data_IF_270885086962
#
_entry.id   IF_270885086962
#
_cell.length_a   1.000
_cell.length_b   1.000
_cell.length_c   1.000
_cell.angle_alpha   90.00
_cell.angle_beta   90.00
_cell.angle_gamma   90.00
#
_symmetry.space_group_name_H-M   'P 1'
#
loop_
_entity.id
_entity.type
_entity.pdbx_description
1 polymer ?
#
# COMPACT_ATOMS: atom_id res chain seq x y z
N UNK A 1 1.50 37.06 11.31
CA UNK A 1 0.55 36.86 12.88
C UNK A 1 -1.05 37.26 12.25
N UNK A 2 -1.49 36.03 13.60
CA UNK A 2 -2.74 35.97 13.18
C UNK A 2 -4.03 35.59 11.59
N UNK A 3 -4.33 34.43 11.63
CA UNK A 3 -5.28 34.12 10.99
C UNK A 3 -6.25 32.63 12.06
N UNK A 4 -6.51 33.16 12.79
CA UNK A 4 -7.22 31.99 13.63
C UNK A 4 -8.40 32.92 15.17
N UNK A 5 -8.73 33.70 14.50
CA UNK A 5 -9.83 34.56 14.86
C UNK A 5 -11.29 34.03 14.99
N UNK A 6 -11.83 32.94 14.66
CA UNK A 6 -12.60 31.62 14.26
C UNK A 6 -12.67 30.64 15.07
N UNK A 7 -12.41 30.73 16.40
CA UNK A 7 -12.60 29.78 17.50
C UNK A 7 -13.07 28.93 17.31
N UNK A 8 -14.52 29.43 16.62
CA UNK A 8 -16.20 28.05 16.90
C UNK A 8 -15.29 27.57 15.75
N UNK A 9 -14.82 27.26 15.26
CA UNK A 9 -14.83 26.43 14.38
C UNK A 9 -15.15 24.96 14.20
N UNK A 10 -16.48 24.22 13.69
CA UNK A 10 -17.15 23.56 13.40
C UNK A 10 -15.80 22.40 13.35
N UNK A 11 -15.13 22.19 12.22
CA UNK A 11 -14.25 20.87 11.34
C UNK A 11 -13.08 21.37 12.62
N UNK A 12 -12.42 22.08 13.23
CA UNK A 12 -11.24 21.85 14.09
C UNK A 12 -11.72 21.18 15.59
N UNK A 13 -13.16 21.49 15.60
CA UNK A 13 -13.69 20.85 17.25
C UNK A 13 -14.02 19.58 17.21
N UNK A 14 -13.91 19.12 15.46
CA UNK A 14 -14.55 17.84 15.12
C UNK A 14 -13.53 16.69 15.65
N UNK A 15 -11.96 17.59 14.44
CA UNK A 15 -10.56 16.91 14.87
C UNK A 15 -10.21 16.75 16.06
N UNK A 16 -10.78 17.98 16.91
CA UNK A 16 -10.40 17.66 18.54
C UNK A 16 -11.15 16.73 19.22
N UNK A 17 -12.31 16.13 19.06
CA UNK A 17 -12.95 14.97 19.74
C UNK A 17 -12.39 13.64 19.04
N UNK A 18 -12.02 13.32 17.70
CA UNK A 18 -11.39 12.72 16.98
C UNK A 18 -10.10 12.10 17.86
N UNK A 19 -9.17 13.76 18.11
CA UNK A 19 -7.73 12.80 19.21
C UNK A 19 -6.94 13.15 17.55
N UNK A 20 -7.25 14.29 16.51
CA UNK A 20 -6.37 14.14 15.38
C UNK A 20 -5.97 14.97 15.03
N UNK A 21 -5.71 15.85 15.87
CA UNK A 21 -5.12 17.50 16.78
C UNK A 21 -3.66 17.17 17.51
N UNK A 22 -2.83 18.56 16.61
CA UNK A 22 -1.45 18.15 16.88
C UNK A 22 -1.44 18.83 18.74
N UNK A 23 -0.35 18.12 19.41
CA UNK A 23 -0.58 18.78 21.02
C UNK A 23 -0.73 20.23 21.25
N UNK A 24 -0.04 21.04 20.54
CA UNK A 24 -0.02 22.56 20.66
C UNK A 24 -1.40 23.04 20.23
N UNK A 25 -2.32 22.38 19.39
CA UNK A 25 -3.44 22.34 18.74
C UNK A 25 -4.72 22.52 19.86
N UNK A 26 -4.51 20.98 20.28
CA UNK A 26 -5.31 21.04 21.25
C UNK A 26 -5.48 20.99 22.25
N UNK A 27 -4.08 22.20 22.87
CA UNK A 27 -3.91 22.77 23.75
C UNK A 27 -5.30 24.26 23.95
N UNK A 28 -5.13 25.01 22.80
CA UNK A 28 -5.47 26.20 22.36
C UNK A 28 -7.38 25.78 22.30
N UNK A 29 -7.85 24.41 21.55
CA UNK A 29 -8.89 23.84 21.82
C UNK A 29 -9.14 24.00 23.40
N UNK A 30 -9.08 23.53 24.01
CA UNK A 30 -8.91 23.36 25.14
C UNK A 30 -9.28 24.23 25.84
N UNK A 31 -8.32 25.35 25.71
CA UNK A 31 -8.13 26.39 26.13
C UNK A 31 -9.57 27.03 25.65
N UNK A 32 -9.81 27.21 24.63
CA UNK A 32 -11.39 28.17 24.15
C UNK A 32 -12.59 27.28 24.55
N UNK A 33 -12.45 25.57 24.63
CA UNK A 33 -13.65 24.92 25.53
C UNK A 33 -14.76 25.56 26.54
N UNK A 34 -13.18 26.06 27.25
CA UNK A 34 -13.81 26.10 29.26
C UNK A 34 -13.83 28.28 29.00
N UNK A 35 -13.93 28.94 27.47
CA UNK A 35 -14.47 30.25 27.83
C UNK A 35 -15.42 30.16 26.92
N UNK A 36 -15.90 29.50 25.83
CA UNK A 36 -17.03 29.75 25.01
C UNK A 36 -18.08 28.31 25.47
N UNK A 37 -19.47 28.92 25.77
CA UNK A 37 -20.78 28.07 26.08
C UNK A 37 -20.62 27.48 24.90
N UNK A 38 -20.98 27.71 23.84
CA UNK A 38 -21.21 26.93 22.75
C UNK A 38 -20.34 25.66 22.29
N UNK A 39 -19.44 25.71 22.45
CA UNK A 39 -18.08 24.58 22.18
C UNK A 39 -18.26 23.94 23.73
N UNK A 40 -18.37 24.35 24.60
CA UNK A 40 -19.08 23.17 26.26
C UNK A 40 -19.92 22.61 25.99
N UNK A 41 -20.96 23.42 24.99
CA UNK A 41 -22.24 22.21 25.03
C UNK A 41 -22.37 21.23 24.36
N UNK A 42 -21.02 21.42 23.09
CA UNK A 42 -20.92 20.47 21.91
C UNK A 42 -20.27 19.34 22.68
N UNK A 43 -19.25 19.74 23.23
CA UNK A 43 -18.46 18.82 24.05
C UNK A 43 -19.17 18.01 25.30
N UNK A 44 -20.33 18.50 26.18
CA UNK A 44 -21.01 17.56 26.88
C UNK A 44 -21.95 16.98 26.00
N UNK A 45 -22.30 17.30 24.85
CA UNK A 45 -23.40 16.33 24.10
C UNK A 45 -22.58 15.27 23.49
N UNK A 46 -21.25 15.63 22.87
CA UNK A 46 -20.60 14.50 22.43
C UNK A 46 -20.08 13.48 23.70
N UNK A 47 -19.43 14.15 24.78
CA UNK A 47 -19.33 13.06 25.61
C UNK A 47 -20.14 12.61 26.09
N UNK A 48 -21.15 13.08 26.65
CA UNK A 48 -22.48 11.83 26.70
C UNK A 48 -23.20 10.80 25.99
N UNK A 49 -22.72 10.87 24.62
CA UNK A 49 -22.91 9.94 23.36
C UNK A 49 -21.48 8.56 24.06
N UNK A 50 -20.20 9.32 23.85
CA UNK A 50 -19.56 8.31 24.49
C UNK A 50 -20.02 8.13 25.44
N UNK A 51 -19.83 7.93 26.42
CA UNK A 51 -20.02 7.78 28.25
C UNK A 51 -21.43 6.49 28.03
N UNK A 52 -22.42 7.10 26.86
CA UNK A 52 -23.55 6.16 26.62
C UNK A 52 -22.67 4.91 25.92
N UNK A 53 -22.07 4.91 25.22
CA UNK A 53 -21.82 3.59 24.47
C UNK A 53 -20.66 2.93 25.62
N UNK A 54 -20.02 3.47 26.40
CA UNK A 54 -19.06 2.76 27.07
C UNK A 54 -19.84 2.11 27.94
N UNK A 55 -20.88 2.77 28.93
CA UNK A 55 -21.68 1.93 29.44
C UNK A 55 -22.32 0.94 29.24
N UNK A 56 -23.20 0.98 27.45
CA UNK A 56 -23.64 -0.16 27.10
C UNK A 56 -22.41 -1.38 26.54
N UNK A 57 -21.08 -1.18 26.45
CA UNK A 57 -19.79 -2.09 26.01
C UNK A 57 -19.85 -2.31 27.36
N UNK A 58 -19.89 -1.53 28.28
CA UNK A 58 -19.29 -2.16 30.13
C UNK A 58 -20.33 -3.40 30.56
N UNK A 59 -21.34 -2.99 30.18
CA UNK A 59 -22.56 -4.58 30.44
C UNK A 59 -22.32 -5.40 29.33
N UNK A 60 -21.88 -5.64 28.30
CA UNK A 60 -21.27 -6.18 27.64
C UNK A 60 -20.17 -7.07 27.59
N UNK A 61 -18.93 -6.13 28.60
CA UNK A 61 -17.81 -6.65 28.10
C UNK A 61 -17.59 -7.24 29.68
N UNK A 62 -18.30 -7.18 30.80
CA UNK A 62 -18.53 -7.69 32.04
C UNK A 62 -19.35 -8.93 31.95
N UNK A 63 -19.85 -9.15 30.63
CA UNK A 63 -20.40 -10.75 30.52
C UNK A 63 -19.32 -11.40 29.34
N UNK A 64 -18.66 -10.99 29.20
CA UNK A 64 -17.46 -11.64 28.23
C UNK A 64 -16.15 -11.88 29.10
N UNK A 65 -15.59 -13.03 29.61
CA UNK A 65 -14.73 -13.53 30.28
C UNK A 65 -13.67 -13.09 29.67
N UNK A 66 -13.19 -11.91 29.44
CA UNK A 66 -11.32 -11.93 28.85
C UNK A 66 -10.44 -12.79 29.28
N UNK A 67 -10.52 -13.58 30.32
CA UNK A 67 -9.75 -14.69 30.73
C UNK A 67 -9.57 -15.68 29.16
N UNK A 68 -10.30 -16.26 28.67
CA UNK A 68 -10.54 -17.53 28.10
C UNK A 68 -10.07 -16.76 26.74
N UNK A 69 -10.34 -15.14 26.50
CA UNK A 69 -9.65 -13.93 25.14
C UNK A 69 -8.24 -14.69 25.23
N UNK A 70 -7.88 -13.79 26.20
CA UNK A 70 -6.45 -13.76 26.58
C UNK A 70 -5.46 -14.98 25.77
N UNK A 71 -5.88 -16.16 26.57
CA UNK A 71 -5.51 -17.74 26.89
C UNK A 71 -5.46 -18.11 24.67
N UNK A 72 -6.45 -17.80 24.38
CA UNK A 72 -6.81 -18.32 23.06
C UNK A 72 -6.23 -16.95 22.18
N UNK A 73 -5.46 -15.76 22.33
CA UNK A 73 -4.79 -15.18 21.82
C UNK A 73 -2.53 -15.65 21.76
N UNK A 74 -2.42 -15.91 23.07
CA UNK A 74 -1.53 -15.97 23.30
C UNK A 74 -1.42 -17.41 23.23
N UNK A 75 -2.22 -18.58 22.66
CA UNK A 75 -2.15 -20.09 21.68
C UNK A 75 -2.04 -19.54 20.91
N UNK A 76 -2.85 -18.58 20.19
CA UNK A 76 -2.62 -18.48 18.83
C UNK A 76 -1.50 -17.75 17.83
N UNK A 77 -0.99 -16.76 18.96
CA UNK A 77 0.47 -16.34 18.96
C UNK A 77 1.15 -17.06 18.70
N UNK A 78 1.72 -18.12 19.97
CA UNK A 78 2.43 -19.38 20.07
C UNK A 78 2.49 -20.49 18.46
N UNK A 79 1.01 -20.73 18.18
CA UNK A 79 1.12 -21.27 17.26
C UNK A 79 1.84 -21.03 15.80
N UNK A 80 1.67 -19.88 16.11
CA UNK A 80 2.01 -18.87 14.15
C UNK A 80 3.17 -18.36 14.36
N UNK A 81 3.72 -18.34 15.67
CA UNK A 81 5.45 -18.41 15.38
C UNK A 81 5.81 -19.31 15.26
N UNK A 82 6.30 -19.52 13.69
CA UNK A 82 6.86 -20.45 13.05
C UNK A 82 7.81 -20.63 13.61
N UNK A 83 8.03 -22.05 13.75
CA UNK A 83 8.85 -22.56 14.74
C UNK A 83 10.41 -22.76 14.02
N UNK A 84 11.09 -22.15 15.21
CA UNK A 84 12.56 -21.26 14.43
C UNK A 84 13.18 -23.04 14.21
N UNK A 85 13.25 -24.14 14.02
CA UNK A 85 13.59 -25.05 13.45
C UNK A 85 12.72 -25.12 12.00
N UNK A 86 11.75 -25.13 11.78
CA UNK A 86 11.22 -24.71 10.26
C UNK A 86 12.19 -23.78 9.56
N UNK A 87 12.70 -22.91 9.98
CA UNK A 87 13.61 -21.84 9.27
C UNK A 87 14.90 -22.71 9.52
N UNK A 88 15.60 -23.03 10.49
CA UNK A 88 17.03 -23.85 10.74
C UNK A 88 16.53 -25.19 9.48
N UNK A 89 15.71 -25.78 9.41
CA UNK A 89 15.36 -26.68 8.92
C UNK A 89 15.72 -26.69 6.86
N UNK A 90 14.95 -25.60 6.44
CA UNK A 90 14.57 -24.93 5.08
C UNK A 90 15.99 -24.61 4.72
N UNK A 91 17.08 -23.64 5.70
CA UNK A 91 18.70 -23.26 5.60
C UNK A 91 19.31 -24.47 5.12
N UNK A 92 19.21 -25.44 6.19
CA UNK A 92 20.51 -26.41 6.03
C UNK A 92 19.76 -27.42 4.62
N UNK A 93 18.11 -27.77 4.25
CA UNK A 93 17.82 -28.23 3.23
C UNK A 93 18.43 -27.62 1.83
N UNK A 94 17.94 -26.32 2.00
CA UNK A 94 18.73 -25.31 0.86
C UNK A 94 20.10 -25.65 0.58
N UNK A 95 21.36 -25.65 1.59
CA UNK A 95 22.47 -25.85 1.32
C UNK A 95 23.10 -27.13 0.72
N UNK A 96 22.19 -28.47 0.89
CA UNK A 96 22.00 -29.54 0.43
C UNK A 96 21.75 -29.72 -0.88
N UNK A 97 20.53 -28.72 -1.63
CA UNK A 97 19.99 -29.19 -2.73
C UNK A 97 20.88 -27.89 -3.51
N UNK A 98 20.96 -26.36 -3.48
CA UNK A 98 21.74 -25.36 -3.89
C UNK A 98 23.07 -26.21 -5.02
N UNK A 99 23.76 -26.95 -4.22
CA UNK A 99 24.76 -26.69 -4.56
C UNK A 99 24.65 -27.97 -5.96
N UNK A 100 24.06 -29.17 -6.04
CA UNK A 100 23.67 -30.29 -6.90
C UNK A 100 22.72 -28.91 -8.02
N UNK A 101 21.91 -28.41 -7.76
CA UNK A 101 21.26 -27.46 -8.55
C UNK A 101 22.00 -26.66 -9.49
N UNK A 102 22.91 -26.08 -8.84
CA UNK A 102 23.84 -24.99 -9.10
C UNK A 102 25.00 -25.60 -10.45
N UNK A 103 25.41 -27.18 -9.92
CA UNK A 103 26.12 -27.93 -10.85
C UNK A 103 25.11 -28.18 -11.48
N UNK A 104 24.10 -28.71 -12.13
CA UNK A 104 23.65 -28.84 -13.17
C UNK A 104 23.30 -27.97 -13.48
N UNK A 105 23.17 -26.82 -13.46
CA UNK A 105 22.78 -25.36 -14.24
C UNK A 105 23.98 -25.41 -14.84
N UNK A 106 25.03 -25.38 -14.25
CA UNK A 106 26.29 -24.71 -15.00
C UNK A 106 26.45 -26.05 -16.28
N UNK A 107 26.56 -27.39 -15.64
CA UNK A 107 26.66 -28.18 -17.19
C UNK A 107 26.00 -28.12 -18.02
N UNK A 108 24.20 -27.68 -17.82
CA UNK A 108 23.29 -27.23 -19.11
C UNK A 108 24.02 -26.05 -19.65
N UNK A 109 23.97 -25.01 -19.10
CA UNK A 109 25.14 -23.82 -19.65
C UNK A 109 25.40 -23.72 -20.46
N UNK A 110 26.95 -24.93 -19.88
CA UNK A 110 28.12 -24.91 -20.58
C UNK A 110 28.06 -26.05 -22.18
N UNK A 111 26.86 -26.99 -21.91
CA UNK A 111 26.10 -27.40 -22.90
C UNK A 111 25.52 -26.66 -23.94
N UNK A 112 24.50 -25.92 -23.27
CA UNK A 112 23.86 -24.83 -24.44
C UNK A 112 25.06 -24.22 -25.09
N UNK A 113 25.91 -23.79 -24.58
CA UNK A 113 26.96 -22.52 -24.97
C UNK A 113 27.98 -23.29 -26.40
N UNK A 114 28.26 -24.94 -26.16
CA UNK A 114 28.39 -25.57 -27.19
C UNK A 114 27.97 -25.53 -28.21
N UNK A 115 26.48 -26.01 -28.08
CA UNK A 115 25.89 -26.82 -29.16
C UNK A 115 25.08 -25.65 -29.63
N UNK A 116 24.46 -24.45 -29.01
CA UNK A 116 24.54 -23.27 -30.01
C UNK A 116 25.17 -22.77 -30.66
N UNK A 117 25.79 -23.01 -31.51
CA UNK A 117 26.56 -23.06 -32.79
C UNK A 117 26.02 -21.31 -33.36
N UNK A 118 26.08 -20.26 -33.02
CA UNK A 118 25.79 -19.28 -33.99
C UNK A 118 24.58 -18.99 -33.63
N UNK A 119 24.06 -17.25 -33.19
CA UNK A 119 22.85 -16.70 -33.29
C UNK A 119 23.42 -15.69 -34.53
N UNK A 120 22.56 -16.00 -35.88
CA UNK A 120 22.27 -15.36 -37.41
C UNK A 120 22.94 -13.76 -36.73
N UNK A 121 23.25 -13.52 -37.95
CA UNK A 121 23.33 -11.83 -37.88
C UNK A 121 21.68 -11.41 -37.65
N UNK A 122 21.18 -10.76 -36.64
CA UNK A 122 20.24 -9.41 -36.65
C UNK A 122 20.52 -9.06 -37.53
N UNK A 123 19.84 -8.42 -38.50
CA UNK A 123 20.20 -7.37 -39.49
C UNK A 123 19.72 -6.03 -38.41
N UNK A 124 20.32 -4.89 -38.43
CA UNK A 124 20.01 -3.88 -37.40
C UNK A 124 18.41 -3.53 -37.92
N UNK A 125 18.13 -2.18 -36.65
CA UNK A 125 16.72 -1.89 -36.74
C UNK A 125 16.51 -1.37 -38.01
N UNK A 126 15.86 -1.62 -38.78
CA UNK A 126 15.66 -0.76 -40.53
C UNK A 126 14.19 -0.27 -40.29
N UNK A 127 13.59 0.94 -39.03
CA UNK A 127 12.97 1.24 -38.74
C UNK A 127 12.99 2.65 -39.93
N UNK A 128 12.50 2.91 -40.89
CA UNK A 128 12.75 4.57 -41.20
C UNK A 128 11.39 4.96 -40.50
N UNK A 129 11.33 5.73 -40.08
CA UNK A 129 10.11 6.67 -39.59
C UNK A 129 10.47 8.16 -40.58
N UNK A 130 9.57 7.88 -41.67
CA UNK A 130 9.08 9.48 -42.05
C UNK A 130 7.92 9.79 -41.27
N UNK A 131 7.57 10.55 -39.99
CA UNK A 131 6.68 11.11 -40.06
C UNK A 131 6.44 12.47 -40.65
N UNK A 132 5.27 12.28 -41.08
CA UNK A 132 4.58 14.08 -41.75
C UNK A 132 4.33 14.86 -40.37
N UNK A 133 4.89 15.79 -40.17
CA UNK A 133 3.99 16.99 -38.83
C UNK A 133 3.35 17.85 -39.61
N UNK A 134 2.18 17.89 -39.18
CA UNK A 134 0.51 18.64 -39.40
C UNK A 134 0.04 19.32 -37.98
N UNK A 135 0.11 20.84 -37.78
CA UNK A 135 -0.11 21.26 -37.14
C UNK A 135 -1.44 21.13 -35.91
N UNK A 136 -1.92 19.72 -35.93
CA UNK A 136 -2.70 19.17 -35.26
C UNK A 136 -3.08 17.72 -34.96
N UNK A 137 -2.59 16.64 -35.59
CA UNK A 137 -2.64 15.49 -35.35
C UNK A 137 -1.22 14.62 -35.70
N UNK A 138 -1.19 13.50 -34.83
CA UNK A 138 -0.17 12.49 -34.62
C UNK A 138 -0.26 11.13 -35.46
N UNK A 139 0.16 10.80 -36.50
CA UNK A 139 -0.34 9.44 -37.11
C UNK A 139 0.97 8.58 -37.33
N UNK A 140 0.88 7.76 -36.92
CA UNK A 140 1.90 6.52 -36.58
C UNK A 140 1.57 5.47 -37.66
N UNK A 141 2.24 5.50 -38.69
CA UNK A 141 2.04 3.72 -39.59
C UNK A 141 2.96 2.57 -39.04
N UNK A 142 2.53 1.39 -38.61
CA UNK A 142 3.08 0.37 -38.80
C UNK A 142 2.69 -0.45 -39.83
N UNK A 143 3.17 -0.95 -40.46
CA UNK A 143 3.25 -2.00 -41.34
C UNK A 143 4.39 -3.69 -40.96
N UNK A 144 3.36 -4.40 -40.78
CA UNK A 144 3.60 -6.03 -40.45
C UNK A 144 4.45 -6.13 -41.76
N UNK A 145 5.72 -6.91 -41.36
CA UNK A 145 6.67 -7.59 -42.22
C UNK A 145 6.43 -8.67 -43.09
N UNK A 146 5.79 -9.57 -42.39
CA UNK A 146 5.34 -10.92 -43.22
C UNK A 146 3.96 -10.44 -43.25
N UNK A 147 3.15 -9.89 -43.42
CA UNK A 147 1.58 -9.71 -43.79
C UNK A 147 1.58 -8.35 -44.82
N UNK A 148 2.46 -7.39 -44.57
CA UNK A 148 2.14 -6.58 -45.20
C UNK A 148 1.02 -5.31 -44.84
N UNK A 149 0.24 -6.17 -43.24
CA UNK A 149 -0.65 -5.04 -42.86
C UNK A 149 -0.51 -3.78 -42.73
N UNK A 150 -0.94 -2.80 -43.11
CA UNK A 150 -0.76 -0.96 -42.25
C UNK A 150 -1.39 -1.10 -41.28
N UNK A 151 -1.19 -0.74 -39.88
CA UNK A 151 -1.87 -0.54 -38.74
C UNK A 151 -1.50 0.88 -38.82
N UNK A 152 -2.58 2.12 -39.32
CA UNK A 152 -2.72 3.11 -38.89
C UNK A 152 -3.43 3.27 -37.88
N UNK A 153 -2.28 4.23 -36.92
CA UNK A 153 -2.50 4.65 -35.23
C UNK A 153 -2.41 6.36 -35.53
N UNK A 154 -4.29 6.81 -34.99
CA UNK A 154 -4.10 8.13 -34.81
C UNK A 154 -4.51 8.70 -33.48
N UNK A 155 -3.79 9.68 -33.12
CA UNK A 155 -4.65 10.29 -32.13
C UNK A 155 -4.95 11.52 -31.64
N UNK A 156 -5.87 11.99 -31.84
CA UNK A 156 -6.66 13.84 -31.75
C UNK A 156 -6.53 14.21 -30.37
N UNK A 157 -5.57 15.06 -30.27
CA UNK A 157 -5.53 16.32 -28.84
C UNK A 157 -6.58 17.18 -29.39
N UNK A 158 -7.69 17.14 -28.58
CA UNK A 158 -8.80 18.16 -28.31
C UNK A 158 -8.77 19.41 -27.48
#
# INVERSE_FOLDING_TARGET
>A
MSKYQNTCDSMLLSRFFDHELEPDEQALVREHIKSCPSCQKMHREHQAVSDFFIAGMDEIVSQIGFDSLETKILEQIREKQISWQDRIKLFFLSRRLIIPIAAMAAMMFVFFSLTVKSPVSVAGPSALITSFTGDISSVMFLETPESHQTIIWFQETF
#
